data_IF_332534158107
#
_entry.id   IF_332534158107
#
_cell.length_a   1.000
_cell.length_b   1.000
_cell.length_c   1.000
_cell.angle_alpha   90.00
_cell.angle_beta   90.00
_cell.angle_gamma   90.00
#
_symmetry.space_group_name_H-M   'P 1'
#
loop_
_entity.id
_entity.type
_entity.pdbx_description
1 polymer ?
#
# COMPACT_ATOMS: atom_id res chain seq x y z
N UNK A 1 0.39 12.04 -22.93
CA UNK A 1 1.32 13.29 -22.32
C UNK A 1 2.32 14.41 -23.38
N UNK A 2 3.54 13.90 -24.19
CA UNK A 2 4.10 14.43 -25.07
C UNK A 2 3.60 15.23 -26.34
N UNK A 3 2.64 14.43 -26.57
CA UNK A 3 1.89 15.16 -28.07
C UNK A 3 1.27 16.41 -27.48
N UNK A 4 0.40 16.42 -26.07
CA UNK A 4 0.19 17.47 -25.78
C UNK A 4 1.04 18.68 -26.05
N UNK A 5 2.05 18.34 -24.99
CA UNK A 5 3.23 19.75 -25.31
C UNK A 5 3.65 20.22 -26.15
N UNK A 6 3.93 18.99 -27.22
CA UNK A 6 4.28 19.38 -28.37
C UNK A 6 3.30 20.09 -29.99
N UNK A 7 1.97 20.04 -29.40
CA UNK A 7 0.82 20.87 -30.20
C UNK A 7 1.14 22.27 -29.80
N UNK A 8 0.90 22.38 -28.08
CA UNK A 8 1.01 23.39 -26.91
C UNK A 8 2.12 24.59 -27.45
N UNK A 9 3.31 24.32 -27.77
CA UNK A 9 4.61 23.94 -27.92
C UNK A 9 4.67 25.10 -29.67
N UNK A 10 3.93 24.13 -30.55
CA UNK A 10 4.02 24.78 -31.77
C UNK A 10 2.82 25.57 -32.16
N UNK A 11 1.87 25.41 -31.02
CA UNK A 11 0.57 26.61 -30.86
C UNK A 11 1.13 28.19 -30.74
N UNK A 12 2.29 27.67 -29.73
CA UNK A 12 2.98 29.63 -29.19
C UNK A 12 3.80 29.56 -30.44
N UNK A 13 4.54 28.70 -30.97
CA UNK A 13 5.76 29.32 -31.82
C UNK A 13 4.80 30.05 -33.20
N UNK A 14 3.44 29.29 -33.80
CA UNK A 14 2.65 29.81 -34.64
C UNK A 14 2.31 31.40 -33.96
N UNK A 15 1.67 31.37 -33.13
CA UNK A 15 1.12 32.61 -32.55
C UNK A 15 1.86 33.70 -32.78
N UNK A 16 3.68 33.20 -32.01
CA UNK A 16 4.89 34.30 -32.44
C UNK A 16 5.12 34.59 -33.26
N UNK A 17 5.19 33.60 -34.28
CA UNK A 17 5.51 34.03 -35.77
C UNK A 17 4.22 34.92 -35.95
N UNK A 18 3.20 34.77 -36.25
CA UNK A 18 2.03 35.43 -36.23
C UNK A 18 2.16 37.07 -35.90
N UNK A 19 2.48 37.38 -34.54
CA UNK A 19 2.41 38.35 -34.20
C UNK A 19 3.79 39.35 -34.39
N UNK A 20 5.01 38.96 -34.20
CA UNK A 20 6.36 38.97 -35.32
C UNK A 20 5.95 39.62 -36.57
N UNK A 21 5.57 38.63 -37.83
CA UNK A 21 5.09 38.97 -39.13
C UNK A 21 3.99 40.38 -39.44
N UNK A 22 3.49 40.33 -38.18
CA UNK A 22 1.89 41.57 -38.51
C UNK A 22 2.43 42.95 -37.14
N UNK A 23 3.98 42.86 -37.51
CA UNK A 23 4.45 43.71 -36.16
C UNK A 23 4.55 45.35 -35.75
N UNK A 24 4.09 45.94 -37.69
CA UNK A 24 3.94 47.36 -37.78
C UNK A 24 1.61 47.43 -36.81
N UNK A 25 1.43 46.77 -37.66
CA UNK A 25 -0.11 46.74 -37.04
C UNK A 25 -0.09 46.88 -35.54
N UNK A 26 0.09 46.30 -34.76
CA UNK A 26 0.16 46.04 -33.35
C UNK A 26 1.00 47.07 -32.83
N UNK A 27 1.81 47.97 -33.35
CA UNK A 27 2.62 49.12 -32.66
C UNK A 27 1.73 50.19 -33.57
N UNK A 28 0.71 50.45 -33.99
CA UNK A 28 0.10 51.52 -34.80
C UNK A 28 -0.32 52.14 -33.80
N UNK A 29 -0.58 53.45 -33.43
CA UNK A 29 -1.03 54.22 -32.15
C UNK A 29 -2.65 54.04 -32.90
N UNK A 30 -3.18 53.98 -31.63
CA UNK A 30 -4.90 53.73 -31.77
C UNK A 30 -5.29 54.45 -31.10
N UNK A 31 -6.69 55.67 -30.62
CA UNK A 31 -7.52 56.49 -29.60
C UNK A 31 -7.80 54.89 -28.90
N UNK A 32 -7.31 54.82 -27.41
CA UNK A 32 -7.86 54.02 -26.75
C UNK A 32 -8.86 54.96 -25.50
N UNK A 33 -10.53 54.99 -25.75
CA UNK A 33 -11.19 55.07 -24.72
C UNK A 33 -10.81 54.84 -23.34
N UNK A 34 -10.56 54.71 -22.34
CA UNK A 34 -10.59 54.18 -21.34
C UNK A 34 -11.93 54.26 -20.30
N UNK A 35 -12.90 54.81 -20.81
CA UNK A 35 -14.14 55.11 -20.60
C UNK A 35 -14.40 56.78 -19.60
N UNK A 36 -13.33 57.01 -19.02
CA UNK A 36 -13.21 58.22 -18.35
C UNK A 36 -12.19 59.62 -19.03
N UNK A 37 -10.98 58.74 -19.88
CA UNK A 37 -10.17 59.22 -20.62
C UNK A 37 -9.54 58.74 -21.76
N UNK A 38 -9.41 59.68 -22.53
CA UNK A 38 -8.87 58.69 -24.19
C UNK A 38 -7.29 59.23 -24.21
N UNK A 39 -6.91 57.96 -24.31
CA UNK A 39 -5.20 57.64 -24.86
C UNK A 39 -4.76 57.02 -26.01
N UNK A 40 -3.74 57.63 -26.50
CA UNK A 40 -2.68 57.04 -27.90
C UNK A 40 -1.76 56.10 -27.35
N UNK A 41 -2.53 55.05 -27.41
CA UNK A 41 -1.55 53.80 -27.25
C UNK A 41 -1.58 52.60 -28.19
N UNK A 42 -0.81 51.57 -28.35
CA UNK A 42 -1.12 50.72 -29.73
C UNK A 42 -1.59 49.67 -29.26
N UNK A 43 -2.82 49.90 -29.36
CA UNK A 43 -4.37 48.58 -29.19
C UNK A 43 -3.38 47.51 -28.75
N UNK A 44 -3.06 46.89 -29.72
CA UNK A 44 -2.25 45.50 -30.41
C UNK A 44 -1.28 45.15 -28.95
N UNK A 45 -0.36 45.67 -28.54
CA UNK A 45 0.60 45.44 -27.67
C UNK A 45 -0.11 45.46 -25.97
N UNK A 46 -1.52 46.46 -25.99
CA UNK A 46 -2.54 46.28 -24.53
C UNK A 46 -2.79 44.98 -24.96
N UNK A 47 -3.69 44.77 -25.48
CA UNK A 47 -4.47 43.09 -25.76
C UNK A 47 -3.15 42.18 -25.42
N UNK A 48 -1.92 41.77 -26.18
CA UNK A 48 -1.03 41.20 -26.19
C UNK A 48 -0.63 41.23 -24.90
N UNK A 49 -0.65 42.43 -24.00
CA UNK A 49 0.19 42.39 -22.57
C UNK A 49 -1.07 42.02 -22.07
N UNK A 50 -2.56 42.05 -21.59
CA UNK A 50 -3.07 42.09 -20.89
C UNK A 50 -3.68 40.24 -21.39
N UNK A 51 -3.41 39.70 -22.47
CA UNK A 51 -3.78 38.23 -22.56
C UNK A 51 -2.54 37.46 -21.79
N UNK A 52 -1.49 37.95 -22.16
CA UNK A 52 0.01 36.81 -21.45
C UNK A 52 -0.46 37.04 -20.15
N UNK A 53 -0.60 37.94 -19.37
CA UNK A 53 -0.21 38.91 -18.12
C UNK A 53 -2.08 37.58 -17.12
N UNK A 54 -2.85 37.37 -17.90
CA UNK A 54 -3.63 36.97 -17.33
C UNK A 54 -3.35 35.25 -17.58
N UNK A 55 -2.97 35.10 -19.02
CA UNK A 55 -2.66 33.72 -19.07
C UNK A 55 -1.42 33.28 -17.72
N UNK A 56 -0.15 34.30 -17.29
CA UNK A 56 0.36 34.19 -16.18
C UNK A 56 -0.15 33.80 -14.85
N UNK A 57 -1.43 34.80 -14.91
CA UNK A 57 -2.09 34.51 -12.85
C UNK A 57 -2.73 33.22 -13.10
N UNK A 58 -3.58 33.20 -14.41
CA UNK A 58 -4.30 31.37 -14.29
C UNK A 58 -2.77 30.46 -14.33
N UNK A 59 -1.83 30.50 -14.70
CA UNK A 59 -1.16 29.52 -14.91
C UNK A 59 -0.09 29.34 -13.46
N UNK A 60 -0.53 30.67 -12.61
CA UNK A 60 0.36 30.11 -11.12
C UNK A 60 -0.80 30.04 -10.28
N UNK A 61 -2.37 30.29 -10.57
CA UNK A 61 -3.86 29.64 -9.73
C UNK A 61 -3.21 27.91 -10.09
N UNK A 62 -3.01 27.61 -11.15
CA UNK A 62 -3.20 26.56 -11.18
C UNK A 62 -1.91 25.61 -10.51
N UNK A 63 -1.06 26.30 -10.65
CA UNK A 63 0.26 25.44 -9.89
C UNK A 63 0.06 25.80 -8.48
N UNK A 64 -0.87 26.21 -7.90
CA UNK A 64 -1.03 26.38 -6.16
C UNK A 64 -1.90 25.71 -6.42
N UNK A 65 -3.03 25.26 -7.26
CA UNK A 65 -3.67 24.71 -6.89
C UNK A 65 -3.22 22.77 -7.31
N UNK A 66 -2.85 22.29 -8.21
CA UNK A 66 -2.12 21.29 -8.24
C UNK A 66 -1.08 21.15 -7.12
N UNK A 67 -0.72 21.65 -6.20
CA UNK A 67 -0.03 21.27 -5.01
C UNK A 67 -0.36 20.71 -3.91
N UNK A 68 -1.67 21.31 -4.16
CA UNK A 68 -2.94 20.24 -2.68
C UNK A 68 -3.25 18.41 -3.38
N UNK A 69 -3.42 18.59 -4.27
CA UNK A 69 -3.08 17.31 -5.35
C UNK A 69 -2.43 16.57 -4.79
N UNK A 70 -1.06 17.09 -5.27
CA UNK A 70 -0.14 16.15 -4.72
C UNK A 70 0.07 15.53 -3.76
N UNK A 71 -0.15 16.98 -2.56
CA UNK A 71 -0.19 16.99 -1.37
C UNK A 71 -0.93 16.00 -0.18
N UNK A 72 -2.27 16.00 -0.61
CA UNK A 72 -2.98 15.55 -0.77
C UNK A 72 -3.27 14.13 -0.75
N UNK A 73 -2.60 13.31 -1.97
CA UNK A 73 -2.26 11.81 -2.37
C UNK A 73 -1.21 11.49 -1.30
N UNK A 74 -0.26 12.28 -0.65
CA UNK A 74 0.84 11.95 0.29
C UNK A 74 -0.07 11.97 1.78
N UNK A 75 -0.22 13.09 2.08
CA UNK A 75 -1.28 12.43 3.11
C UNK A 75 -2.14 11.11 3.71
N UNK A 76 -3.17 10.90 2.28
CA UNK A 76 -3.75 9.22 1.93
C UNK A 76 -2.38 8.28 1.63
N UNK A 77 -1.91 8.48 1.64
CA UNK A 77 -0.79 7.52 1.34
C UNK A 77 -0.08 7.06 2.77
N UNK A 78 0.19 8.29 3.62
CA UNK A 78 0.69 7.82 4.97
C UNK A 78 -0.55 7.26 5.68
N UNK A 79 -1.92 8.27 5.67
CA UNK A 79 -2.80 7.32 6.46
C UNK A 79 -2.87 5.68 5.92
N UNK A 80 -2.94 5.38 4.94
CA UNK A 80 -3.05 3.78 4.38
C UNK A 80 -1.79 3.28 5.06
N UNK A 81 -0.54 3.92 5.41
CA UNK A 81 0.70 3.41 5.82
C UNK A 81 -0.16 2.95 7.06
N UNK A 82 -0.08 3.86 7.92
CA UNK A 82 -0.39 3.70 8.90
C UNK A 82 -1.66 2.64 10.10
N UNK A 83 -2.35 2.64 9.12
CA UNK A 83 -3.53 1.33 9.01
C UNK A 83 -2.73 0.37 8.90
N UNK A 84 -1.62 0.14 7.88
CA UNK A 84 -1.35 -1.31 7.35
C UNK A 84 -0.58 -1.90 8.90
N UNK A 85 0.12 -0.67 9.26
CA UNK A 85 0.95 -1.05 10.44
C UNK A 85 0.45 -0.96 11.45
N UNK A 86 -0.34 -0.87 11.80
CA UNK A 86 -1.50 -1.45 12.89
C UNK A 86 -2.10 -2.27 12.79
N UNK A 87 -2.89 -2.63 11.43
CA UNK A 87 -3.28 -4.03 11.10
C UNK A 87 -2.56 -5.16 11.00
N UNK A 88 -0.52 -5.00 10.50
CA UNK A 88 0.51 -6.00 10.57
C UNK A 88 0.73 -6.33 12.20
N UNK A 89 0.57 -5.27 13.02
CA UNK A 89 1.05 -5.47 14.34
C UNK A 89 0.24 -6.10 15.27
N UNK A 90 -1.17 -5.96 15.10
CA UNK A 90 -2.67 -7.12 15.48
C UNK A 90 -2.60 -8.51 14.89
N UNK A 91 -1.76 -8.60 13.37
CA UNK A 91 -1.75 -9.79 12.56
C UNK A 91 -0.84 -10.95 13.22
N UNK A 92 0.74 -10.03 13.73
CA UNK A 92 1.62 -10.78 14.35
C UNK A 92 1.60 -11.14 15.86
N UNK A 93 0.44 -10.36 16.27
CA UNK A 93 -0.09 -10.95 18.10
C UNK A 93 -0.82 -11.52 17.53
N UNK A 94 -1.96 -12.06 16.72
CA UNK A 94 -2.82 -13.31 16.41
C UNK A 94 -1.92 -14.60 16.00
N UNK A 95 -0.70 -14.17 15.10
CA UNK A 95 -0.27 -15.34 14.32
C UNK A 95 0.91 -16.27 15.91
N UNK A 96 1.71 -15.04 16.57
CA UNK A 96 2.06 -15.50 18.15
C UNK A 96 1.22 -16.52 18.59
N UNK A 97 0.24 -15.90 18.88
CA UNK A 97 -0.56 -16.78 19.49
C UNK A 97 -1.25 -17.97 19.58
N UNK A 98 -1.32 -18.02 18.00
CA UNK A 98 -2.11 -19.40 17.14
C UNK A 98 -0.77 -20.30 17.05
N UNK A 99 0.45 -19.60 17.50
CA UNK A 99 1.78 -20.37 17.20
C UNK A 99 1.78 -20.98 18.31
N UNK A 100 1.84 -20.21 19.46
CA UNK A 100 2.08 -20.67 21.24
C UNK A 100 0.60 -21.87 21.59
N UNK A 101 -0.62 -21.61 21.40
CA UNK A 101 -1.59 -22.62 21.54
C UNK A 101 -1.07 -24.03 20.62
N UNK A 102 -0.91 -24.01 19.13
CA UNK A 102 -0.38 -24.83 18.45
C UNK A 102 0.91 -26.08 19.36
N UNK A 103 1.49 -24.91 19.98
CA UNK A 103 2.46 -25.68 20.34
C UNK A 103 2.06 -26.47 21.45
N UNK A 104 1.87 -25.90 22.40
CA UNK A 104 0.89 -26.06 23.75
C UNK A 104 0.25 -27.44 23.83
N UNK A 105 -0.71 -27.54 22.41
CA UNK A 105 -1.41 -28.99 22.55
C UNK A 105 -0.87 -30.24 21.46
N UNK A 106 0.34 -29.92 21.14
CA UNK A 106 1.15 -30.62 20.12
C UNK A 106 1.98 -31.62 21.40
N UNK A 107 2.35 -30.37 22.71
CA UNK A 107 3.40 -30.96 23.67
C UNK A 107 2.38 -31.35 24.21
N UNK A 108 1.35 -31.18 24.29
CA UNK A 108 -0.05 -32.53 25.11
C UNK A 108 0.03 -33.68 24.81
N UNK A 109 0.07 -33.25 23.46
CA UNK A 109 -0.49 -34.72 22.78
C UNK A 109 0.37 -35.45 22.91
N UNK A 110 1.88 -35.35 22.38
CA UNK A 110 3.16 -35.95 22.88
C UNK A 110 2.97 -36.80 24.34
N UNK A 111 2.84 -36.01 25.16
CA UNK A 111 3.05 -36.35 26.28
C UNK A 111 1.56 -37.52 26.73
N UNK A 112 0.69 -36.99 26.48
CA UNK A 112 -0.40 -38.13 26.05
C UNK A 112 0.07 -39.67 25.71
N UNK A 113 0.34 -39.38 24.20
CA UNK A 113 0.88 -40.58 23.26
C UNK A 113 1.93 -41.47 23.85
N UNK A 114 3.14 -40.68 25.26
CA UNK A 114 4.15 -41.30 26.41
C UNK A 114 3.15 -42.12 27.00
N UNK A 115 2.54 -41.50 27.86
CA UNK A 115 1.54 -41.99 28.70
C UNK A 115 1.17 -43.34 28.47
N UNK A 116 0.19 -43.23 26.99
CA UNK A 116 -0.13 -44.44 26.31
C UNK A 116 0.29 -45.47 26.34
N UNK A 117 1.69 -44.95 25.43
CA UNK A 117 2.75 -46.00 25.42
C UNK A 117 3.23 -46.90 27.03
N UNK A 118 3.70 -46.02 27.87
CA UNK A 118 4.02 -46.74 28.76
C UNK A 118 2.89 -47.57 29.26
N UNK A 119 1.65 -46.71 29.42
CA UNK A 119 0.60 -47.65 30.51
C UNK A 119 0.08 -49.29 29.23
N UNK A 120 0.73 -49.35 28.12
CA UNK A 120 0.35 -50.39 26.85
C UNK A 120 1.72 -50.98 27.47
N UNK A 121 2.57 -50.89 27.53
CA UNK A 121 4.03 -51.25 27.85
C UNK A 121 4.14 -52.17 29.16
N UNK A 122 3.05 -51.46 29.95
CA UNK A 122 3.27 -51.66 31.57
C UNK A 122 2.34 -53.11 31.33
N UNK A 123 0.81 -53.35 30.78
CA UNK A 123 -0.02 -53.96 30.75
C UNK A 123 0.39 -55.10 29.96
N UNK A 124 1.33 -55.17 28.69
CA UNK A 124 2.29 -56.33 28.52
C UNK A 124 3.02 -57.06 29.24
N UNK A 125 3.96 -56.27 30.34
CA UNK A 125 4.78 -57.11 31.38
C UNK A 125 4.10 -57.32 32.26
N UNK A 126 3.17 -57.09 32.79
CA UNK A 126 1.76 -57.38 33.59
C UNK A 126 1.41 -58.95 33.26
N UNK A 127 1.00 -58.69 32.11
CA UNK A 127 0.20 -60.07 31.07
C UNK A 127 1.40 -61.07 31.03
N UNK A 128 2.46 -61.10 30.69
CA UNK A 128 3.74 -61.85 30.32
C UNK A 128 3.65 -62.52 32.25
N UNK A 129 4.02 -61.48 32.96
CA UNK A 129 4.36 -62.44 34.18
C UNK A 129 3.00 -62.95 34.98
N UNK A 130 2.06 -62.96 34.13
CA UNK A 130 0.59 -63.70 34.89
C UNK A 130 0.74 -65.05 34.24
N UNK A 131 1.24 -65.10 32.56
CA UNK A 131 1.21 -66.08 31.70
C UNK A 131 2.21 -67.05 32.30
N UNK A 132 3.28 -66.34 32.75
CA UNK A 132 4.68 -67.03 33.55
C UNK A 132 4.18 -67.43 34.38
N UNK A 133 3.50 -67.25 35.38
CA UNK A 133 3.02 -67.97 36.82
C UNK A 133 1.95 -68.47 36.58
N UNK A 134 0.64 -68.91 35.68
CA UNK A 134 0.11 -69.71 35.35
C UNK A 134 0.95 -70.92 34.74
N UNK A 135 2.06 -70.53 33.95
CA UNK A 135 3.03 -71.68 33.14
C UNK A 135 3.48 -72.63 34.46
N UNK A 136 4.06 -71.91 35.16
CA UNK A 136 5.26 -72.41 36.82
C UNK A 136 3.72 -73.05 36.88
N UNK A 137 2.46 -72.88 37.03
CA UNK A 137 1.54 -73.61 38.39
C UNK A 137 1.61 -74.88 37.60
N UNK A 138 1.47 -74.92 36.34
CA UNK A 138 0.74 -76.18 35.30
C UNK A 138 2.32 -76.70 35.28
N UNK A 139 3.21 -76.33 35.29
CA UNK A 139 4.77 -77.42 35.33
C UNK A 139 4.70 -77.80 36.67
N UNK A 140 4.54 -77.16 38.01
CA UNK A 140 4.21 -77.47 39.31
C UNK A 140 3.04 -78.76 39.44
N UNK A 141 2.02 -78.72 39.11
CA UNK A 141 0.81 -79.85 39.09
C UNK A 141 1.34 -81.18 37.69
N UNK A 142 2.16 -80.96 36.83
CA UNK A 142 2.33 -81.75 36.11
C UNK A 142 3.49 -82.70 36.95
N UNK A 143 4.61 -82.04 37.93
CA UNK A 143 5.23 -83.24 38.52
C UNK A 143 4.84 -84.25 39.20
N UNK A 144 5.29 -84.89 39.54
CA UNK A 144 4.99 -86.08 39.84
C UNK A 144 4.87 -86.74 41.71
N UNK A 145 3.84 -86.59 42.32
CA UNK A 145 4.23 -86.17 43.46
C UNK A 145 5.01 -87.64 44.26
N UNK A 146 5.71 -87.76 44.85
CA UNK A 146 6.17 -88.98 45.35
C UNK A 146 4.89 -89.59 46.26
#
# INVERSE_FOLDING_TARGET
MRLRLWVILFAIAALTAFVILNWPVFIAPTPLSLGFASYEAPLGVVMLALVVGMSLVFAAYMAVWQSTILMDARRQAKEIQAQRTLAEQEETSRFSELRTTLHSEFEQMSKRLETSQLALSQEIRDNVNSLAAILAEMDDRAKPHP
#
